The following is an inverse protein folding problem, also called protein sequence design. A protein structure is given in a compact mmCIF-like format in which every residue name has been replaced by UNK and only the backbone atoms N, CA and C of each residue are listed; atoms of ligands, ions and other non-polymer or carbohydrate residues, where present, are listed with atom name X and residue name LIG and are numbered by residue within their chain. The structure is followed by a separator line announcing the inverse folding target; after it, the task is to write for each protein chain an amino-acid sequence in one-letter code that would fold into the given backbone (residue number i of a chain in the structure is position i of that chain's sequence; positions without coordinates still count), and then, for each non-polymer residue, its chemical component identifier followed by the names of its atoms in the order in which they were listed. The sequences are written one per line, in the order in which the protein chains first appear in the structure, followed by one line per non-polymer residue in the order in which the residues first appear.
data_IF_748820859441
#
_entry.id   IF_748820859441
#
_cell.length_a   1.000
_cell.length_b   1.000
_cell.length_c   1.000
_cell.angle_alpha   90.00
_cell.angle_beta   90.00
_cell.angle_gamma   90.00
#
_symmetry.space_group_name_H-M   'P 1'
#
loop_
_entity.id
_entity.type
_entity.pdbx_description
1 polymer ?
#
# COMPACT_ATOMS: atom_id res chain seq x y z
N UNK A 1 -13.12 -6.78 7.96
CA UNK A 1 -12.00 -6.22 6.96
C UNK A 1 -13.32 -5.81 5.91
N UNK A 2 -13.08 -3.95 5.25
CA UNK A 2 -14.02 -3.54 4.57
C UNK A 2 -13.51 -3.79 3.29
N UNK A 3 -13.61 -4.36 1.86
CA UNK A 3 -13.63 -4.34 0.54
C UNK A 3 -14.13 -2.99 -0.06
N UNK A 4 -13.35 -2.05 -1.19
CA UNK A 4 -13.73 -0.94 -1.58
C UNK A 4 -15.13 -0.92 -1.89
N UNK A 5 -15.68 -1.83 -2.45
CA UNK A 5 -16.83 -1.37 -2.64
C UNK A 5 -17.66 -0.82 -1.78
N UNK A 6 -17.26 -2.07 -0.68
CA UNK A 6 -18.74 -1.62 0.83
C UNK A 6 -18.19 -0.43 1.23
N UNK A 7 -16.91 -0.20 1.79
CA UNK A 7 -16.49 1.10 2.27
C UNK A 7 -17.04 2.35 1.28
N UNK A 8 -17.00 2.35 0.43
CA UNK A 8 -17.33 3.01 -0.76
C UNK A 8 -19.02 3.43 -0.47
N UNK A 9 -20.08 1.92 -0.22
CA UNK A 9 -21.39 3.17 -0.07
C UNK A 9 -21.75 3.27 1.65
N UNK A 10 -20.70 2.67 2.18
CA UNK A 10 -19.99 3.04 4.15
C UNK A 10 -20.12 4.95 3.80
N UNK A 11 -19.44 5.10 3.37
CA UNK A 11 -18.61 6.28 2.80
C UNK A 11 -19.83 7.81 2.68
N UNK A 12 -20.73 7.18 1.46
CA UNK A 12 -21.60 7.35 1.30
C UNK A 12 -23.02 7.91 2.04
N UNK A 13 -23.07 6.44 2.54
CA UNK A 13 -24.55 6.40 3.77
C UNK A 13 -23.44 7.85 4.72
N UNK A 14 -22.84 7.52 5.56
CA UNK A 14 -22.05 8.37 6.14
C UNK A 14 -22.59 10.23 6.18
N UNK A 15 -22.31 10.60 4.67
CA UNK A 15 -22.64 11.84 4.14
C UNK A 15 -23.89 11.77 3.76
N UNK A 16 -24.80 11.07 3.18
CA UNK A 16 -26.45 11.27 3.04
C UNK A 16 -27.11 10.84 4.58
N UNK A 17 -26.29 10.88 5.77
CA UNK A 17 -26.99 11.07 6.69
C UNK A 17 -26.67 12.52 7.86
N UNK A 18 -25.70 12.95 6.95
CA UNK A 18 -24.87 14.20 7.50
C UNK A 18 -24.24 13.67 8.85
N UNK A 19 -23.46 13.03 8.73
CA UNK A 19 -23.26 12.43 10.03
C UNK A 19 -21.48 12.67 9.92
N UNK A 20 -21.08 13.37 11.01
CA UNK A 20 -19.66 13.43 10.89
C UNK A 20 -18.43 13.21 11.85
N UNK A 21 -18.38 11.57 11.65
CA UNK A 21 -17.62 11.12 12.79
C UNK A 21 -16.03 11.38 12.43
N UNK A 22 -15.22 10.51 13.17
CA UNK A 22 -13.98 10.32 12.63
C UNK A 22 -14.52 9.24 12.54
N UNK A 23 -13.82 8.88 10.83
CA UNK A 23 -14.31 7.81 9.96
C UNK A 23 -12.60 7.45 9.66
N UNK A 24 -12.74 5.78 10.35
CA UNK A 24 -10.98 5.28 10.47
C UNK A 24 -11.18 4.13 9.49
N UNK A 25 -10.78 3.53 8.18
CA UNK A 25 -11.45 2.67 7.44
C UNK A 25 -9.62 2.10 7.07
N UNK A 26 -9.73 1.32 7.20
CA UNK A 26 -8.94 -0.31 6.89
C UNK A 26 -8.31 0.35 5.70
N UNK A 27 -6.41 0.05 5.39
CA UNK A 27 -5.65 0.47 4.38
C UNK A 27 -6.43 -0.13 3.09
N UNK A 28 -7.05 -1.03 2.96
CA UNK A 28 -7.69 -2.06 1.59
C UNK A 28 -9.19 -1.54 1.26
N UNK A 29 -10.02 -1.00 2.73
CA UNK A 29 -11.22 -0.26 2.21
C UNK A 29 -10.81 1.54 1.90
N UNK A 30 -10.02 1.59 2.19
CA UNK A 30 -9.63 3.28 1.94
C UNK A 30 -8.78 3.56 0.70
N UNK A 31 -8.63 2.56 -0.21
CA UNK A 31 -7.83 2.95 -1.65
C UNK A 31 -8.53 4.19 -2.15
N UNK A 32 -8.06 5.12 -2.75
CA UNK A 32 -8.28 6.03 -3.18
C UNK A 32 -9.20 6.33 -4.02
N UNK A 33 -8.74 5.51 -5.38
CA UNK A 33 -9.53 5.51 -6.58
C UNK A 33 -10.35 4.31 -6.27
N UNK A 34 -10.53 2.94 -6.13
CA UNK A 34 -11.49 2.02 -5.52
C UNK A 34 -12.39 2.20 -4.67
N UNK A 35 -12.23 3.41 -3.63
CA UNK A 35 -12.82 2.91 -2.96
C UNK A 35 -13.71 4.90 -2.53
N UNK A 36 -12.60 5.86 -2.16
CA UNK A 36 -12.84 7.22 -2.23
C UNK A 36 -13.87 7.88 -3.23
N UNK A 37 -13.20 7.53 -4.00
CA UNK A 37 -13.41 8.28 -6.11
C UNK A 37 -14.38 7.54 -5.85
N UNK A 38 -15.08 6.51 -6.08
CA UNK A 38 -16.52 5.71 -5.79
C UNK A 38 -17.40 5.80 -5.10
N UNK A 39 -16.91 6.97 -3.89
CA UNK A 39 -18.22 7.30 -2.84
C UNK A 39 -18.26 9.07 -3.22
N UNK A 40 -17.04 9.55 -3.81
CA UNK A 40 -16.96 10.96 -3.97
C UNK A 40 -16.17 11.65 -3.40
N UNK A 41 -15.15 12.38 -3.58
CA UNK A 41 -13.99 12.56 -2.51
C UNK A 41 -14.59 13.84 -2.10
N UNK A 42 -14.91 14.49 -2.21
CA UNK A 42 -16.16 15.58 -1.27
C UNK A 42 -16.72 14.94 -0.39
N UNK A 43 -17.15 13.64 -0.15
CA UNK A 43 -17.98 12.91 0.58
C UNK A 43 -16.67 11.62 1.52
N UNK A 44 -15.54 12.24 0.75
CA UNK A 44 -14.42 11.21 1.41
C UNK A 44 -13.59 12.02 2.37
N UNK A 45 -13.49 13.43 2.32
CA UNK A 45 -12.84 14.42 3.18
C UNK A 45 -12.72 14.03 4.44
N UNK A 46 -11.92 13.70 5.49
CA UNK A 46 -11.28 13.14 6.31
C UNK A 46 -11.21 12.17 6.61
N UNK A 47 -11.50 10.90 5.66
CA UNK A 47 -10.92 9.38 5.82
C UNK A 47 -9.97 9.32 6.50
N UNK A 48 -9.73 8.61 7.50
CA UNK A 48 -8.57 8.51 7.98
C UNK A 48 -7.92 6.62 7.63
N UNK A 49 -6.79 6.47 7.62
CA UNK A 49 -6.14 5.25 7.19
C UNK A 49 -5.31 5.00 7.43
N UNK A 50 -4.24 3.55 7.84
CA UNK A 50 -3.10 3.43 7.95
C UNK A 50 -2.41 3.33 6.42
N UNK A 51 -1.37 4.01 6.04
CA UNK A 51 -0.75 3.72 5.09
C UNK A 51 0.19 3.34 5.50
N UNK A 52 0.98 2.69 4.16
CA UNK A 52 1.89 1.85 4.23
C UNK A 52 2.69 2.17 3.24
N UNK A 53 2.52 2.93 2.36
CA UNK A 53 3.06 2.92 0.74
C UNK A 53 3.24 4.35 1.02
N UNK A 54 3.80 4.38 0.05
CA UNK A 54 3.75 5.67 -1.02
C UNK A 54 2.28 6.05 -2.04
N UNK A 55 1.55 7.15 -1.95
CA UNK A 55 1.20 7.32 -3.23
C UNK A 55 1.87 7.62 -4.45
N UNK A 56 1.46 6.72 -5.14
CA UNK A 56 2.28 7.10 -7.09
C UNK A 56 2.00 8.07 -7.61
N UNK A 57 1.04 9.02 -7.24
CA UNK A 57 0.50 10.27 -7.74
C UNK A 57 0.94 11.62 -7.20
N UNK A 58 1.66 11.22 -5.66
CA UNK A 58 2.21 12.25 -4.59
C UNK A 58 3.49 12.64 -5.81
N UNK A 59 3.11 14.07 -6.11
CA UNK A 59 4.46 14.62 -6.54
C UNK A 59 5.93 14.91 -5.69
N UNK A 60 5.72 14.80 -4.54
CA UNK A 60 7.02 14.73 -3.20
C UNK A 60 7.63 14.18 -3.46
N UNK A 61 7.23 12.46 -4.49
CA UNK A 61 7.95 10.70 -4.60
C UNK A 61 8.09 11.39 -6.08
N UNK A 62 8.35 12.22 -6.87
CA UNK A 62 8.69 12.28 -8.16
C UNK A 62 10.44 11.95 -8.19
N UNK A 63 11.27 12.62 -7.12
CA UNK A 63 12.65 12.37 -7.14
C UNK A 63 13.24 10.67 -6.59
N UNK A 64 11.97 10.69 -5.73
CA UNK A 64 12.76 9.32 -5.65
C UNK A 64 13.30 7.89 -6.24
N UNK A 65 14.78 7.70 -6.37
CA UNK A 65 14.71 6.62 -6.89
C UNK A 65 14.16 5.36 -7.17
N UNK A 66 13.35 4.79 -5.82
CA UNK A 66 12.14 3.61 -6.21
C UNK A 66 11.02 4.03 -6.68
N UNK A 67 10.55 4.88 -6.67
CA UNK A 67 9.40 5.55 -7.68
C UNK A 67 9.73 5.56 -8.70
N UNK A 68 11.09 6.10 -9.61
CA UNK A 68 11.64 6.30 -10.97
C UNK A 68 11.62 4.72 -11.22
N UNK A 69 11.73 4.10 -10.60
CA UNK A 69 12.35 2.27 -10.70
C UNK A 69 10.92 1.97 -11.44
N UNK A 70 9.76 2.06 -10.21
CA UNK A 70 8.41 1.65 -10.55
C UNK A 70 8.01 2.79 -11.87
N UNK A 71 8.17 3.40 -11.88
CA UNK A 71 7.30 3.98 -13.22
C UNK A 71 7.75 3.93 -14.35
N UNK A 72 9.43 3.87 -14.52
CA UNK A 72 10.04 3.11 -15.54
C UNK A 72 9.87 1.43 -15.82
N UNK A 73 9.65 0.96 -14.86
CA UNK A 73 9.07 -0.54 -15.30
C UNK A 73 7.66 -0.67 -15.51
N UNK A 74 6.71 0.14 -14.78
CA UNK A 74 5.41 0.57 -15.62
C UNK A 74 5.34 0.79 -16.95
N UNK A 75 5.93 1.77 -17.41
CA UNK A 75 6.28 2.14 -18.73
C UNK A 75 6.57 0.75 -20.07
N UNK A 76 7.62 0.10 -19.49
CA UNK A 76 8.08 -0.89 -20.25
C UNK A 76 6.90 -2.14 -20.25
N UNK A 77 6.73 -2.71 -18.97
CA UNK A 77 5.41 -3.93 -18.95
C UNK A 77 3.88 -4.11 -18.78
N UNK A 78 4.00 -2.38 -18.33
CA UNK A 78 2.06 -2.18 -17.86
C UNK A 78 1.96 -1.02 -18.34
N UNK A 79 1.87 -0.38 -19.78
CA UNK A 79 1.77 1.31 -19.69
C UNK A 79 0.44 1.61 -19.66
N UNK A 80 -0.03 0.37 -20.07
CA UNK A 80 -1.83 0.76 -19.82
C UNK A 80 -2.42 0.55 -18.52
N UNK A 81 -1.54 0.50 -17.44
CA UNK A 81 -2.28 0.19 -15.84
C UNK A 81 -2.40 1.72 -15.63
N UNK A 82 -3.58 1.97 -14.98
CA UNK A 82 -3.76 3.54 -14.40
C UNK A 82 -2.70 3.71 -13.25
N UNK A 83 -2.06 5.14 -13.35
CA UNK A 83 -1.11 5.46 -12.16
C UNK A 83 -1.61 5.40 -10.76
N UNK A 84 -2.98 6.35 -11.24
CA UNK A 84 -3.89 7.02 -10.00
C UNK A 84 -4.69 5.45 -8.91
N UNK A 85 -4.50 4.22 -9.43
CA UNK A 85 -5.14 2.89 -9.03
C UNK A 85 -3.99 2.34 -7.85
N UNK A 86 -3.54 2.48 -6.73
CA UNK A 86 -2.44 2.47 -5.77
C UNK A 86 -2.02 0.91 -6.10
N UNK A 87 -3.55 -0.14 -6.64
CA UNK A 87 -3.03 -1.65 -6.58
C UNK A 87 -2.01 -1.64 -7.34
N UNK A 88 -1.57 -1.16 -8.62
CA UNK A 88 -0.80 -1.79 -9.40
C UNK A 88 0.58 -1.42 -8.62
N UNK A 89 0.94 -0.46 -7.99
CA UNK A 89 2.24 0.09 -6.96
C UNK A 89 2.33 -0.77 -5.94
N UNK A 90 1.14 -1.61 -5.37
CA UNK A 90 1.04 -2.35 -4.33
C UNK A 90 1.29 -4.26 -5.08
N UNK A 91 1.05 -4.45 -5.99
CA UNK A 91 1.50 -5.63 -6.43
C UNK A 91 3.20 -5.62 -7.45
N UNK A 92 3.36 -4.31 -7.39
CA UNK A 92 5.11 -4.38 -7.91
C UNK A 92 5.48 -4.48 -6.64
N UNK A 93 5.64 -3.44 -5.41
CA UNK A 93 6.13 -3.94 -4.23
C UNK A 93 6.31 -4.95 -3.58
N UNK A 94 4.83 -5.62 -3.79
CA UNK A 94 4.92 -7.28 -3.33
C UNK A 94 5.64 -8.53 -3.87
N UNK A 95 5.85 -8.33 -5.55
CA UNK A 95 6.17 -8.60 -6.23
C UNK A 95 7.64 -8.62 -5.94
N UNK A 96 8.33 -7.71 -5.62
CA UNK A 96 10.35 -7.40 -4.95
C UNK A 96 10.19 -8.10 -4.27
N UNK A 97 9.04 -8.35 -3.15
CA UNK A 97 9.39 -9.15 -1.93
C UNK A 97 9.51 -10.59 -2.40
N UNK A 98 9.10 -11.36 -3.12
CA UNK A 98 8.82 -12.47 -3.82
C UNK A 98 10.73 -12.68 -4.56
N UNK A 99 11.01 -11.46 -5.45
CA UNK A 99 12.35 -11.69 -5.89
C UNK A 99 13.62 -11.56 -4.73
N UNK A 100 13.51 -11.02 -3.84
CA UNK A 100 14.12 -11.30 -2.20
C UNK A 100 14.41 -12.18 -1.92
N UNK A 101 12.80 -13.01 -1.63
CA UNK A 101 12.80 -14.33 -1.12
C UNK A 101 13.52 -15.70 -2.06
N UNK A 102 13.04 -15.23 -3.50
CA UNK A 102 13.80 -15.99 -4.82
C UNK A 102 15.62 -15.79 -4.87
N UNK A 103 15.93 -14.92 -4.38
CA UNK A 103 17.55 -14.56 -4.62
C UNK A 103 18.00 -15.37 -3.01
N UNK A 104 16.97 -15.32 -2.50
CA UNK A 104 17.94 -16.01 -0.97
C UNK A 104 17.80 -17.67 -0.97
N UNK A 105 16.59 -17.81 -1.47
CA UNK A 105 16.75 -19.28 -2.31
C UNK A 105 17.92 -20.13 -3.08
N UNK A 106 17.83 -18.93 -3.63
CA UNK A 106 19.38 -19.25 -4.55
C UNK A 106 18.87 -20.27 -5.64
N UNK A 107 19.86 -21.48 -5.66
CA UNK A 107 19.36 -22.63 -7.03
C UNK A 107 18.49 -23.82 -6.42
N UNK A 108 18.38 -23.84 -5.05
CA UNK A 108 17.71 -24.57 -4.61
C UNK A 108 16.05 -24.19 -4.15
N UNK A 109 15.31 -24.26 -5.08
CA UNK A 109 13.39 -23.87 -5.35
C UNK A 109 13.11 -24.78 -4.99
N UNK A 110 12.95 -25.38 -4.04
CA UNK A 110 12.46 -26.50 -3.10
C UNK A 110 11.42 -25.72 -2.29
N UNK A 111 10.31 -26.09 -1.95
CA UNK A 111 9.15 -25.49 -0.98
C UNK A 111 9.52 -25.66 -0.04
N UNK A 112 10.20 -26.23 0.97
CA UNK A 112 10.96 -25.96 2.23
C UNK A 112 11.83 -25.02 2.05
N UNK A 113 13.27 -24.75 1.23
CA UNK A 113 13.99 -23.82 0.45
C UNK A 113 13.62 -23.03 0.70
N UNK A 114 12.76 -22.54 -0.28
CA UNK A 114 11.59 -21.28 -0.22
C UNK A 114 10.58 -20.69 1.02
N UNK A 115 10.45 -21.63 1.88
CA UNK A 115 9.75 -21.31 2.85
C UNK A 115 10.11 -20.75 3.72
N UNK A 116 12.02 -21.18 3.96
CA UNK A 116 12.90 -21.17 5.15
C UNK A 116 13.64 -19.60 4.68
N UNK A 117 13.50 -19.34 3.62
CA UNK A 117 14.26 -18.52 2.91
C UNK A 117 12.69 -17.12 3.03
N UNK A 118 11.71 -17.20 3.06
CA UNK A 118 10.65 -16.20 3.09
C UNK A 118 10.40 -16.19 4.74
N UNK A 119 10.59 -16.56 5.73
CA UNK A 119 10.38 -16.96 7.17
C UNK A 119 11.62 -16.57 7.62
N UNK A 120 13.05 -16.27 7.26
CA UNK A 120 14.52 -15.82 7.34
C UNK A 120 14.29 -14.26 6.86
N UNK A 121 13.57 -13.29 6.46
CA UNK A 121 13.35 -12.21 5.78
C UNK A 121 14.41 -11.49 7.27
N UNK A 122 15.40 -10.60 7.03
CA UNK A 122 15.86 -9.92 8.25
C UNK A 122 15.15 -8.16 8.39
N UNK A 123 14.85 -8.25 9.52
CA UNK A 123 14.33 -6.59 9.74
C UNK A 123 14.61 -5.45 9.41
N UNK A 124 15.44 -5.57 8.58
CA UNK A 124 16.63 -4.09 7.66
C UNK A 124 15.42 -4.39 6.47
N UNK A 125 14.93 -5.11 5.64
CA UNK A 125 14.93 -5.44 4.59
C UNK A 125 13.67 -4.11 4.16
N UNK A 126 13.80 -3.28 3.16
CA UNK A 126 12.57 -2.66 2.80
C UNK A 126 12.41 -3.11 1.26
N UNK A 127 10.87 -2.59 0.84
CA UNK A 127 10.34 -2.70 -0.33
C UNK A 127 10.31 -1.61 -1.13
N UNK A 128 10.35 -1.12 -2.27
CA UNK A 128 10.61 -0.24 -2.75
C UNK A 128 9.30 0.70 -2.92
N UNK A 129 8.07 0.66 -2.28
CA UNK A 129 7.14 1.80 -2.20
C UNK A 129 6.85 1.87 -1.03
N UNK A 130 7.15 0.97 0.31
CA UNK A 130 6.99 1.69 1.18
C UNK A 130 7.37 2.79 1.66
N UNK A 131 6.54 3.43 2.69
CA UNK A 131 6.60 4.22 2.93
C UNK A 131 8.54 4.75 3.63
N UNK A 132 9.31 5.82 4.33
CA UNK A 132 10.42 6.07 5.30
C UNK A 132 10.50 5.09 6.64
N UNK A 133 10.97 4.66 6.94
CA UNK A 133 10.85 3.86 7.99
C UNK A 133 10.30 2.61 8.50
N UNK A 134 9.53 2.41 7.14
CA UNK A 134 8.54 1.11 7.09
C UNK A 134 9.96 -0.10 6.54
N UNK A 135 9.76 -0.85 7.49
CA UNK A 135 10.61 -2.26 6.64
C UNK A 135 9.94 -3.76 6.82
N UNK A 136 10.05 -4.45 6.16
CA UNK A 136 10.07 -6.03 6.23
C UNK A 136 11.05 -6.84 6.94
N UNK A 137 9.97 -7.83 7.72
CA UNK A 137 11.37 -8.78 8.43
C UNK A 137 9.78 -10.10 8.66
N UNK A 138 10.60 -11.59 8.36
CA UNK A 138 10.03 -12.31 9.00
C UNK A 138 10.87 -13.40 9.63
N UNK A 139 10.06 -14.41 10.70
CA UNK A 139 11.44 -15.30 11.38
C UNK A 139 10.09 -16.75 11.29
N UNK A 140 11.12 -17.76 11.86
CA UNK A 140 10.01 -19.41 12.11
C UNK A 140 8.88 -19.51 13.09
N UNK A 141 8.69 -18.00 13.92
CA UNK A 141 7.76 -17.68 15.11
C UNK A 141 6.90 -16.74 14.94
N UNK A 142 7.53 -15.74 13.54
CA UNK A 142 6.55 -14.78 13.49
C UNK A 142 6.48 -14.53 12.07
N UNK A 143 5.09 -14.59 11.33
CA UNK A 143 5.15 -14.16 9.88
C UNK A 143 4.39 -13.18 9.46
N UNK A 144 4.18 -12.41 10.66
CA UNK A 144 3.87 -10.89 9.82
C UNK A 144 4.60 -10.23 9.89
N UNK A 145 5.40 -10.10 8.00
CA UNK A 145 5.93 -9.09 7.65
C UNK A 145 6.08 -8.00 8.08
N UNK A 146 5.18 -7.28 7.65
CA UNK A 146 5.51 -6.06 8.02
C UNK A 146 4.31 -5.75 9.07
N UNK A 147 4.94 -4.34 10.40
CA UNK A 147 4.54 -4.17 11.44
C UNK A 147 3.94 -2.69 11.77
N UNK A 148 4.34 -1.97 10.61
CA UNK A 148 4.56 -0.42 11.15
C UNK A 148 3.54 0.03 10.15
N UNK A 149 3.01 0.84 10.19
CA UNK A 149 1.82 1.98 9.46
C UNK A 149 1.92 3.29 9.93
N UNK A 150 1.78 4.32 9.31
CA UNK A 150 1.51 5.67 9.59
C UNK A 150 0.14 6.08 9.38
N UNK A 151 -0.47 6.94 10.01
CA UNK A 151 -1.80 7.23 10.35
C UNK A 151 -1.44 8.54 8.71
N UNK A 152 -2.80 8.33 8.20
CA UNK A 152 -2.96 9.20 7.02
C UNK A 152 -4.35 9.57 7.13
N UNK A 153 -4.22 10.98 6.40
CA UNK A 153 -5.82 11.55 6.60
C UNK A 153 -6.43 12.37 5.05
N UNK A 154 -7.47 11.91 4.32
CA UNK A 154 -7.45 12.36 2.70
C UNK A 154 -7.72 13.81 3.11
N UNK A 155 -7.60 14.60 2.34
CA UNK A 155 -7.75 16.18 2.04
C UNK A 155 -8.71 16.40 0.94
N UNK A 156 -9.18 15.38 0.27
CA UNK A 156 -9.98 15.67 -0.41
C UNK A 156 -9.27 15.28 -2.09
N UNK A 157 -7.96 15.78 -2.08
CA UNK A 157 -7.63 14.96 -3.35
C UNK A 157 -6.55 13.74 -3.11
N UNK A 158 -5.73 13.66 -1.79
CA UNK A 158 -4.56 13.07 -1.74
C UNK A 158 -4.28 12.26 -0.33
N UNK A 159 -3.81 11.35 0.05
CA UNK A 159 -3.73 10.90 1.69
C UNK A 159 -2.38 11.92 1.98
N UNK A 160 -2.55 12.37 3.39
CA UNK A 160 -1.62 13.22 3.59
C UNK A 160 -1.17 12.63 5.07
N UNK A 161 0.28 12.40 5.14
CA UNK A 161 0.44 11.68 6.77
C UNK A 161 0.42 12.49 7.70
N UNK A 162 -0.68 11.86 9.21
CA UNK A 162 -0.32 12.83 10.19
C UNK A 162 0.65 13.03 10.79
N UNK A 163 1.23 13.92 11.60
CA UNK A 163 2.63 14.49 12.27
C UNK A 163 2.52 12.84 13.54
N UNK A 164 3.38 12.49 13.65
CA UNK A 164 3.70 11.53 14.91
C UNK A 164 3.79 12.01 16.40
#
# INVERSE_FOLDING_TARGET
ASTPKFSAMSIRKVADLDWHPLHIIDSNGALVKPALASAGFDKSVGVVTGAYLKDPTDPQSNDDPRMKQLLAWRAKYAPESDPANPVWSYGYTMAQAMVIVLKRAGNDLSRENILKAATSLPDTTTLPMVLPGIKVGTSPTDYRAMKSVRLARFDGKMYRLLPE
#
